data_IF_639461110858
#
_entry.id   IF_639461110858
#
_cell.length_a   1.000
_cell.length_b   1.000
_cell.length_c   1.000
_cell.angle_alpha   90.00
_cell.angle_beta   90.00
_cell.angle_gamma   90.00
#
_symmetry.space_group_name_H-M   'P 1'
#
loop_
_entity.id
_entity.type
_entity.pdbx_description
1 polymer ?
#
# COMPACT_ATOMS: atom_id res chain seq x y z
N UNK A 1 14.38 41.36 -28.99
CA UNK A 1 15.51 40.45 -28.00
C UNK A 1 14.99 39.39 -27.55
N UNK A 2 15.36 38.09 -27.71
CA UNK A 2 14.63 36.85 -27.77
C UNK A 2 15.01 35.88 -26.12
N UNK A 3 13.76 36.14 -25.89
CA UNK A 3 13.86 35.40 -24.31
C UNK A 3 13.39 34.17 -24.49
N UNK A 4 15.06 33.46 -24.42
CA UNK A 4 14.90 31.90 -24.20
C UNK A 4 14.93 31.35 -23.20
N UNK A 5 12.96 31.01 -22.74
CA UNK A 5 12.46 30.58 -21.91
C UNK A 5 13.09 28.88 -21.85
N UNK A 6 14.05 28.27 -20.72
CA UNK A 6 14.39 26.95 -20.74
C UNK A 6 13.92 26.36 -19.95
N UNK A 7 12.52 25.72 -19.98
CA UNK A 7 11.55 24.52 -19.20
C UNK A 7 12.57 23.40 -18.90
N UNK A 8 13.62 23.28 -18.48
CA UNK A 8 14.19 22.23 -18.06
C UNK A 8 13.49 21.19 -16.79
N UNK A 9 12.37 20.44 -17.89
CA UNK A 9 11.47 19.70 -17.12
C UNK A 9 12.19 18.33 -16.57
N UNK A 10 12.70 18.36 -15.32
CA UNK A 10 13.20 17.63 -14.71
C UNK A 10 12.28 16.19 -14.40
N UNK A 11 11.84 15.46 -14.88
CA UNK A 11 11.39 14.22 -15.00
C UNK A 11 12.46 13.06 -13.79
N UNK A 12 12.55 13.43 -12.92
CA UNK A 12 13.35 12.63 -12.10
C UNK A 12 12.53 10.80 -12.22
N UNK A 13 12.75 10.60 -12.94
CA UNK A 13 12.51 9.13 -12.98
C UNK A 13 13.34 8.04 -11.65
N UNK A 14 13.49 8.35 -10.81
CA UNK A 14 13.29 7.55 -9.04
C UNK A 14 12.85 6.48 -9.45
N UNK A 15 14.08 5.06 -9.42
CA UNK A 15 14.09 3.93 -9.42
C UNK A 15 13.85 3.56 -8.00
N UNK A 16 12.59 3.57 -7.49
CA UNK A 16 13.04 3.35 -6.02
C UNK A 16 12.49 1.99 -5.90
N UNK A 17 14.03 1.35 -5.21
CA UNK A 17 13.74 0.26 -4.67
C UNK A 17 12.67 -0.26 -4.28
N UNK A 18 12.07 -1.30 -4.30
CA UNK A 18 11.02 -1.78 -4.09
C UNK A 18 11.04 -2.69 -2.45
N UNK A 19 9.67 -1.96 -2.09
CA UNK A 19 9.61 -1.31 -0.40
C UNK A 19 9.17 -2.94 -0.05
N UNK A 20 9.09 -3.64 0.60
CA UNK A 20 8.68 -5.04 1.32
C UNK A 20 8.36 -4.79 2.28
N UNK A 21 6.72 -5.38 2.37
CA UNK A 21 6.06 -5.32 3.74
C UNK A 21 5.55 -6.78 4.26
N UNK A 22 6.25 -7.32 5.21
CA UNK A 22 5.78 -8.57 5.56
C UNK A 22 4.99 -8.39 7.21
N UNK A 23 3.71 -9.32 6.74
CA UNK A 23 2.62 -8.90 8.00
C UNK A 23 3.28 -9.79 9.51
N UNK A 24 3.24 -9.37 10.71
CA UNK A 24 3.40 -9.50 11.76
C UNK A 24 2.83 -10.83 12.13
N UNK A 25 1.59 -11.13 11.54
CA UNK A 25 1.52 -12.78 12.19
C UNK A 25 1.65 -13.36 10.92
N UNK A 26 2.74 -14.65 11.09
CA UNK A 26 3.02 -15.40 10.44
C UNK A 26 2.05 -16.09 9.28
N UNK A 27 0.84 -16.56 10.09
CA UNK A 27 -0.09 -16.91 9.87
C UNK A 27 -1.62 -16.34 9.21
N UNK A 28 -1.17 -15.17 8.91
CA UNK A 28 -2.27 -14.55 8.23
C UNK A 28 -2.34 -14.75 6.77
N UNK A 29 -3.69 -14.69 6.54
CA UNK A 29 -4.04 -15.33 4.95
C UNK A 29 -3.71 -13.46 3.90
N UNK A 30 -2.97 -12.30 4.20
CA UNK A 30 -2.29 -11.15 3.64
C UNK A 30 -0.77 -11.32 4.44
N UNK A 31 0.04 -12.27 3.87
CA UNK A 31 1.40 -12.58 4.35
C UNK A 31 1.91 -11.16 4.24
N UNK A 32 2.28 -10.60 3.05
CA UNK A 32 2.63 -9.34 2.83
C UNK A 32 2.39 -8.38 1.48
N UNK A 33 3.03 -7.31 1.34
CA UNK A 33 2.70 -6.63 0.37
C UNK A 33 4.03 -5.73 0.00
N UNK A 34 3.70 -4.78 -1.32
CA UNK A 34 4.64 -4.31 -2.21
C UNK A 34 4.49 -3.22 -2.76
N UNK A 35 5.21 -1.94 -2.16
CA UNK A 35 5.48 -1.27 -3.09
C UNK A 35 6.33 -1.11 -4.27
N UNK A 36 6.56 -0.66 -5.46
CA UNK A 36 7.32 -1.42 -6.53
C UNK A 36 7.17 -0.26 -7.40
N UNK A 37 7.62 0.51 -8.36
CA UNK A 37 7.49 1.41 -9.71
C UNK A 37 6.17 2.19 -9.63
N UNK A 38 5.36 2.52 -8.75
CA UNK A 38 4.64 3.65 -8.30
C UNK A 38 3.42 2.87 -8.16
N UNK A 39 3.26 1.20 -7.88
CA UNK A 39 2.11 0.32 -7.96
C UNK A 39 2.14 0.09 -6.56
N UNK A 40 1.34 -0.67 -5.68
CA UNK A 40 1.04 -1.38 -4.97
C UNK A 40 0.46 -2.98 -5.18
N UNK A 41 0.98 -3.82 -4.52
CA UNK A 41 0.96 -5.55 -4.87
C UNK A 41 0.37 -6.28 -3.22
N UNK A 42 -0.62 -6.46 -3.08
CA UNK A 42 -1.34 -6.89 -1.97
C UNK A 42 -1.13 -8.51 -2.25
N UNK A 43 -0.53 -9.48 -1.50
CA UNK A 43 -0.41 -11.12 -1.85
C UNK A 43 -1.16 -11.66 -0.68
N UNK A 44 -1.69 -12.54 -0.95
CA UNK A 44 -2.72 -13.75 -0.38
C UNK A 44 -2.24 -15.02 -0.06
N UNK A 45 -2.78 -15.17 0.74
CA UNK A 45 -2.59 -16.75 0.80
C UNK A 45 -3.73 -17.45 0.08
N UNK A 46 -3.56 -18.66 -0.72
CA UNK A 46 -4.44 -19.38 -1.47
C UNK A 46 -3.88 -20.99 -1.13
N UNK A 47 -4.89 -21.87 -0.74
CA UNK A 47 -4.56 -23.49 -0.11
C UNK A 47 -2.68 -23.52 0.34
N UNK A 48 -2.62 -22.38 0.89
CA UNK A 48 -1.07 -22.60 1.55
C UNK A 48 0.23 -21.79 0.49
N UNK A 49 -0.40 -21.70 -0.11
CA UNK A 49 0.92 -20.92 -1.33
C UNK A 49 0.41 -19.63 -1.40
N UNK A 50 1.39 -18.50 -1.54
CA UNK A 50 1.59 -16.75 -1.34
C UNK A 50 1.13 -16.53 -2.95
N UNK A 51 0.22 -15.87 -3.16
CA UNK A 51 -0.35 -15.60 -4.86
C UNK A 51 -0.77 -14.30 -4.52
N UNK A 52 -0.08 -13.68 -5.62
CA UNK A 52 -0.65 -11.87 -6.04
C UNK A 52 -2.47 -11.79 -6.20
N UNK A 53 -3.10 -10.97 -5.23
CA UNK A 53 -4.32 -11.16 -5.24
C UNK A 53 -4.73 -9.41 -5.63
N UNK A 54 -3.93 -8.55 -4.70
CA UNK A 54 -4.52 -7.10 -5.69
C UNK A 54 -3.17 -6.17 -6.22
N UNK A 55 -3.57 -5.89 -7.23
CA UNK A 55 -3.02 -4.98 -7.88
C UNK A 55 -3.29 -3.57 -8.01
N UNK A 56 -2.64 -2.04 -7.44
CA UNK A 56 -3.11 -0.59 -7.73
C UNK A 56 -2.17 -0.03 -8.37
N UNK A 57 -2.36 0.53 -9.36
CA UNK A 57 -1.68 1.61 -10.13
C UNK A 57 -1.50 3.20 -9.00
N UNK A 58 -1.00 2.80 -7.79
CA UNK A 58 -0.99 3.92 -6.94
C UNK A 58 -0.05 3.17 -5.84
N UNK A 59 0.31 4.31 -4.94
CA UNK A 59 0.98 4.14 -3.74
C UNK A 59 0.38 5.02 -2.60
N UNK A 60 0.55 4.38 -1.09
CA UNK A 60 0.37 5.69 -0.22
C UNK A 60 0.94 7.17 -0.65
N UNK A 61 0.19 7.97 -0.43
CA UNK A 61 0.78 9.48 -0.32
C UNK A 61 1.23 9.94 1.10
N UNK A 62 2.09 10.43 1.30
CA UNK A 62 2.80 11.18 2.49
C UNK A 62 1.50 12.33 3.33
N UNK A 63 0.51 12.08 4.37
CA UNK A 63 -0.12 12.82 4.62
C UNK A 63 0.46 13.99 5.57
N UNK A 64 1.14 12.85 6.56
CA UNK A 64 1.76 14.11 7.70
C UNK A 64 3.35 13.97 7.97
N UNK A 65 3.97 14.79 8.40
CA UNK A 65 5.33 14.57 8.51
C UNK A 65 5.94 15.58 10.01
N UNK A 66 5.37 15.17 11.01
CA UNK A 66 5.11 15.72 12.34
C UNK A 66 6.38 14.74 12.88
N UNK A 67 6.90 15.22 14.24
CA UNK A 67 7.23 14.65 15.31
C UNK A 67 7.69 13.29 15.06
N UNK A 68 9.05 13.80 13.95
CA UNK A 68 10.15 12.93 13.49
C UNK A 68 8.93 11.87 12.95
N UNK A 69 8.22 11.82 12.47
CA UNK A 69 7.52 10.49 11.72
C UNK A 69 7.24 11.20 10.12
N UNK A 70 7.24 10.02 9.18
CA UNK A 70 6.38 10.80 7.78
C UNK A 70 5.59 9.76 7.85
N UNK A 71 4.15 10.14 7.97
CA UNK A 71 2.67 8.95 7.63
C UNK A 71 2.38 9.31 6.34
N UNK A 72 1.73 8.49 5.56
CA UNK A 72 1.24 8.06 4.31
C UNK A 72 0.36 7.14 4.56
N UNK A 73 -0.88 7.62 3.44
CA UNK A 73 -2.02 6.93 3.69
C UNK A 73 -2.32 6.92 2.08
N UNK A 74 -3.43 5.70 1.81
CA UNK A 74 -3.63 5.15 0.19
C UNK A 74 -5.42 4.85 0.47
N UNK A 75 -6.36 5.21 -0.21
CA UNK A 75 -7.58 4.44 0.18
C UNK A 75 -7.81 3.95 -1.24
N UNK A 76 -8.02 3.11 -1.57
CA UNK A 76 -8.10 1.92 -3.18
C UNK A 76 -9.67 1.15 -2.81
N UNK A 77 -10.55 1.15 -4.16
CA UNK A 77 -11.29 0.04 -3.81
C UNK A 77 -11.60 -0.58 -5.27
N UNK A 78 -11.85 -2.05 -5.26
CA UNK A 78 -11.87 -2.73 -6.22
C UNK A 78 -13.21 -3.36 -6.43
N UNK A 79 -13.98 -3.99 -7.37
CA UNK A 79 -15.33 -4.44 -7.06
C UNK A 79 -15.55 -5.50 -8.29
N UNK A 80 -16.08 -6.79 -7.85
CA UNK A 80 -15.94 -7.48 -8.78
C UNK A 80 -17.28 -8.40 -8.56
N UNK A 81 -18.03 -9.55 -9.14
CA UNK A 81 -19.16 -9.96 -9.32
C UNK A 81 -19.45 -10.31 -7.55
N UNK A 82 -18.91 -10.41 -6.79
CA UNK A 82 -19.41 -11.16 -5.47
C UNK A 82 -19.69 -9.80 -4.63
N UNK A 83 -18.04 -8.92 -4.31
CA UNK A 83 -17.97 -8.05 -3.78
C UNK A 83 -17.69 -7.02 -3.83
N UNK A 84 -17.85 -5.83 -3.38
CA UNK A 84 -16.84 -4.32 -3.30
C UNK A 84 -15.48 -4.60 -2.21
N UNK A 85 -14.52 -4.20 -2.49
CA UNK A 85 -13.56 -4.66 -1.49
C UNK A 85 -12.92 -2.92 -1.26
N UNK A 86 -12.41 -2.77 -0.23
CA UNK A 86 -11.83 -1.27 0.42
C UNK A 86 -10.55 -1.40 1.04
N UNK A 87 -9.62 -1.11 0.93
CA UNK A 87 -8.57 -0.96 1.34
C UNK A 87 -8.02 0.17 1.91
N UNK A 88 -7.60 0.30 3.11
CA UNK A 88 -6.69 1.40 3.58
C UNK A 88 -6.03 0.94 4.36
N UNK A 89 -4.52 1.34 3.57
CA UNK A 89 -3.21 1.29 3.41
C UNK A 89 -2.37 2.51 4.38
N UNK A 90 -1.74 2.23 5.40
CA UNK A 90 -1.01 3.31 6.19
C UNK A 90 0.81 2.87 6.26
N UNK A 91 1.28 3.99 5.97
CA UNK A 91 2.76 3.69 6.60
C UNK A 91 3.07 4.57 7.37
N UNK A 92 4.03 4.48 8.02
CA UNK A 92 4.62 5.51 9.12
C UNK A 92 5.87 4.75 8.66
N UNK A 93 7.09 6.05 8.55
CA UNK A 93 8.36 6.00 8.63
C UNK A 93 8.82 7.13 9.94
N UNK A 94 9.64 5.71 10.98
CA UNK A 94 10.33 6.50 11.75
C UNK A 94 11.79 6.99 11.71
N UNK A 95 11.83 8.52 11.22
CA UNK A 95 12.86 9.11 10.92
C UNK A 95 14.09 8.77 11.38
N UNK A 96 14.13 9.01 12.73
CA UNK A 96 15.15 8.39 13.84
C UNK A 96 16.04 7.17 14.05
N UNK A 97 14.41 6.29 13.81
CA UNK A 97 15.23 4.39 13.40
C UNK A 97 15.71 4.32 12.20
N UNK A 98 14.60 5.08 11.16
CA UNK A 98 14.41 4.74 9.62
C UNK A 98 13.63 3.20 9.35
N UNK A 99 13.06 3.01 10.53
CA UNK A 99 12.35 2.12 10.35
C UNK A 99 10.71 2.38 9.51
N UNK A 100 10.16 1.10 9.17
CA UNK A 100 8.94 1.43 8.48
C UNK A 100 7.81 0.65 9.37
N UNK A 101 6.42 0.78 10.29
CA UNK A 101 5.35 0.42 10.33
C UNK A 101 4.16 0.82 9.47
N UNK A 102 3.79 -0.39 9.25
CA UNK A 102 2.39 -0.08 7.94
C UNK A 102 1.52 -1.38 8.88
N UNK A 103 0.06 -0.55 7.82
CA UNK A 103 -1.00 -1.37 8.00
C UNK A 103 -2.10 -1.10 7.12
N UNK A 104 -3.12 -2.60 6.89
CA UNK A 104 -3.69 -2.26 6.06
C UNK A 104 -5.07 -2.80 6.69
N UNK A 105 -6.32 -1.45 6.48
CA UNK A 105 -7.59 -1.88 7.03
C UNK A 105 -8.46 -2.42 5.45
N UNK A 106 -8.97 -3.81 5.71
CA UNK A 106 -9.62 -4.46 4.65
C UNK A 106 -10.90 -4.71 4.64
N UNK A 107 -11.71 -3.82 4.06
CA UNK A 107 -13.16 -3.75 3.97
C UNK A 107 -14.30 -5.27 2.80
N UNK A 108 -14.40 -5.89 2.97
CA UNK A 108 -15.18 -6.38 1.96
C UNK A 108 -16.51 -6.69 2.25
N UNK A 109 -17.44 -6.02 1.55
CA UNK A 109 -18.52 -5.57 1.29
C UNK A 109 -19.43 -6.52 0.17
N UNK A 110 -20.32 -7.75 0.50
CA UNK A 110 -20.75 -8.00 -0.42
C UNK A 110 -21.56 -7.76 -1.16
N UNK A 111 -22.10 -8.77 -2.27
CA UNK A 111 -22.99 -8.30 -2.83
C UNK A 111 -24.57 -8.66 -2.86
N UNK A 112 -24.46 -9.81 -1.72
CA UNK A 112 -25.50 -10.76 -1.62
C UNK A 112 -25.99 -10.56 -0.07
N UNK A 113 -26.30 -11.36 0.38
CA UNK A 113 -27.19 -11.17 2.16
C UNK A 113 -25.72 -11.28 2.85
N UNK A 114 -24.60 -11.99 2.49
CA UNK A 114 -23.98 -12.21 3.51
C UNK A 114 -23.18 -10.65 4.30
N UNK A 115 -22.89 -10.83 5.73
CA UNK A 115 -22.48 -9.67 6.23
C UNK A 115 -21.41 -8.92 5.70
N UNK A 116 -21.06 -7.47 5.60
CA UNK A 116 -19.75 -7.23 5.90
C UNK A 116 -18.34 -7.39 6.10
N UNK A 117 -17.17 -7.71 5.90
CA UNK A 117 -16.18 -7.99 7.07
C UNK A 117 -15.01 -7.42 6.76
N UNK A 118 -14.53 -6.77 8.00
CA UNK A 118 -13.41 -6.04 8.53
C UNK A 118 -12.43 -7.00 8.67
N UNK A 119 -10.95 -6.83 8.65
CA UNK A 119 -10.02 -7.28 8.84
C UNK A 119 -8.58 -6.11 8.73
N UNK A 120 -8.23 -6.15 9.88
CA UNK A 120 -6.80 -5.10 9.93
C UNK A 120 -5.89 -5.89 10.15
N UNK A 121 -4.65 -5.74 8.97
CA UNK A 121 -3.54 -6.17 9.39
C UNK A 121 -2.57 -5.28 9.75
N UNK A 122 -1.19 -5.80 10.28
CA UNK A 122 -0.42 -4.83 10.70
C UNK A 122 1.25 -5.83 10.23
N UNK A 123 1.93 -5.17 9.08
CA UNK A 123 3.29 -5.12 9.02
C UNK A 123 4.69 -4.63 9.57
N UNK A 124 5.92 -5.20 9.07
CA UNK A 124 6.97 -4.61 9.49
C UNK A 124 7.77 -4.52 7.82
N UNK A 125 8.37 -3.36 7.41
CA UNK A 125 9.00 -3.45 6.60
C UNK A 125 10.16 -4.49 6.71
N UNK A 126 10.90 -5.08 5.54
CA UNK A 126 11.76 -6.11 5.48
C UNK A 126 13.03 -5.10 4.84
#
# INVERSE_FOLDING_TARGET
>A
MKKLVFIFLMIISFSASAQVFINRVGNSNMPKFVIENGKTFIYHKVGGKIELGFTFDQVPLIYDNADGRSRAKMTVSTTDKVAKRTFVITYTLHRQTQKYGAGIEYTVDFHDKRPTKFLNEYFNAN
#
